data_IF_054972298007
#
_entry.id   IF_054972298007
#
_cell.length_a   1.000
_cell.length_b   1.000
_cell.length_c   1.000
_cell.angle_alpha   90.00
_cell.angle_beta   90.00
_cell.angle_gamma   90.00
#
_symmetry.space_group_name_H-M   'P 1'
#
loop_
_entity.id
_entity.type
_entity.pdbx_description
1 polymer ?
#
# COMPACT_ATOMS: atom_id res chain seq x y z
N UNK A 1 -17.18 10.26 17.02
CA UNK A 1 -16.16 10.47 16.26
C UNK A 1 -15.26 10.96 17.65
N UNK A 2 -13.86 10.15 17.39
CA UNK A 2 -12.66 10.46 18.21
C UNK A 2 -11.69 10.97 17.57
N UNK A 3 -11.22 12.51 17.75
CA UNK A 3 -10.18 13.18 16.93
C UNK A 3 -8.75 12.67 17.40
N UNK A 4 -7.96 12.16 16.55
CA UNK A 4 -6.33 12.27 17.15
C UNK A 4 -5.37 12.57 16.14
N UNK A 5 -4.20 13.32 16.38
CA UNK A 5 -2.78 13.41 15.89
C UNK A 5 -1.79 12.28 15.60
N UNK A 6 -1.64 12.09 13.73
CA UNK A 6 -0.89 10.81 14.15
C UNK A 6 0.59 11.51 13.81
N UNK A 7 1.63 11.64 13.94
CA UNK A 7 2.88 11.76 13.43
C UNK A 7 3.42 10.94 12.18
N UNK A 8 3.39 12.22 11.03
CA UNK A 8 4.08 10.95 9.66
C UNK A 8 5.56 10.46 10.48
N UNK A 9 5.70 9.42 10.16
CA UNK A 9 7.22 8.74 10.47
C UNK A 9 7.84 8.65 9.03
N UNK A 10 7.21 8.39 7.68
CA UNK A 10 8.13 8.41 6.53
C UNK A 10 8.96 9.74 6.23
N UNK A 11 9.83 9.47 5.79
CA UNK A 11 10.87 10.21 5.72
C UNK A 11 11.22 10.79 3.89
N UNK A 12 10.59 10.11 3.21
CA UNK A 12 10.35 10.24 2.02
C UNK A 12 8.50 9.84 1.51
N UNK A 13 8.85 11.56 0.34
CA UNK A 13 7.58 11.25 -0.07
C UNK A 13 7.25 10.04 -1.17
N UNK A 14 5.91 9.87 -0.82
CA UNK A 14 5.29 8.57 -2.00
C UNK A 14 4.59 9.13 -3.10
N UNK A 15 4.41 8.71 -4.29
CA UNK A 15 3.42 8.93 -5.51
C UNK A 15 2.41 7.54 -5.82
N UNK A 16 1.98 7.88 -6.19
CA UNK A 16 0.87 6.60 -6.85
C UNK A 16 1.35 6.03 -8.16
N UNK A 17 2.04 4.82 -8.12
CA UNK A 17 1.98 4.30 -9.28
C UNK A 17 1.63 3.31 -10.02
N UNK A 18 0.93 3.50 -10.68
CA UNK A 18 -0.22 2.13 -11.84
C UNK A 18 0.48 1.53 -13.03
N UNK A 19 1.93 1.46 -12.81
CA UNK A 19 2.45 0.60 -13.70
C UNK A 19 2.38 -1.14 -13.27
N UNK A 20 3.12 -1.50 -14.30
CA UNK A 20 3.38 -3.09 -14.29
C UNK A 20 4.33 -2.86 -13.27
N UNK A 21 4.76 -4.16 -12.29
CA UNK A 21 5.52 -4.39 -11.39
C UNK A 21 5.70 -5.91 -11.07
N UNK A 22 7.37 -6.47 -11.23
CA UNK A 22 6.83 -7.87 -11.22
C UNK A 22 8.15 -8.11 -10.03
N UNK A 23 7.72 -9.00 -9.23
CA UNK A 23 8.92 -9.28 -7.88
C UNK A 23 9.07 -10.90 -7.56
N UNK A 24 10.34 -11.00 -7.71
CA UNK A 24 10.68 -12.67 -7.50
C UNK A 24 11.59 -12.69 -6.20
N UNK A 25 10.83 -13.58 -5.65
CA UNK A 25 11.95 -14.32 -3.99
C UNK A 25 12.89 -14.40 -4.63
N UNK A 26 14.08 -14.35 -3.85
CA UNK A 26 15.30 -14.84 -3.87
C UNK A 26 15.82 -16.01 -2.78
N UNK A 27 15.14 -17.32 -3.04
CA UNK A 27 15.39 -18.32 -2.11
C UNK A 27 16.97 -18.34 -1.50
N UNK A 28 17.18 -18.20 -0.11
CA UNK A 28 18.63 -19.02 -0.10
C UNK A 28 19.21 -20.22 -0.45
N UNK A 29 18.34 -21.16 -0.75
CA UNK A 29 18.53 -22.55 -1.05
C UNK A 29 18.50 -23.39 -2.73
N UNK A 30 17.84 -22.36 -3.62
CA UNK A 30 17.13 -23.01 -4.77
C UNK A 30 17.61 -22.20 -5.28
N UNK A 31 18.87 -22.28 -6.57
CA UNK A 31 19.02 -21.77 -7.78
C UNK A 31 17.89 -21.58 -9.13
N UNK A 32 17.05 -21.72 -8.38
CA UNK A 32 15.87 -22.18 -8.86
C UNK A 32 15.13 -20.46 -8.84
N UNK A 33 14.57 -19.45 -9.88
CA UNK A 33 13.91 -18.02 -9.88
C UNK A 33 12.48 -19.04 -9.46
N UNK A 34 11.85 -18.73 -8.16
CA UNK A 34 10.31 -18.60 -8.00
C UNK A 34 9.93 -18.01 -8.95
N UNK A 35 8.85 -17.95 -9.72
CA UNK A 35 8.10 -17.43 -11.09
C UNK A 35 7.47 -16.08 -10.50
N UNK A 36 7.66 -15.24 -11.10
CA UNK A 36 7.61 -14.00 -10.95
C UNK A 36 5.82 -13.85 -10.54
N UNK A 37 5.37 -13.17 -9.32
CA UNK A 37 4.18 -12.72 -9.17
C UNK A 37 3.46 -11.68 -9.67
N UNK A 38 2.47 -11.96 -10.57
CA UNK A 38 1.70 -10.42 -11.35
C UNK A 38 0.72 -9.72 -9.49
N UNK A 39 1.92 -8.43 -9.61
CA UNK A 39 1.88 -7.60 -9.36
C UNK A 39 1.11 -6.19 -9.46
N UNK A 40 0.46 -5.45 -8.72
CA UNK A 40 -0.19 -4.30 -8.89
C UNK A 40 0.35 -3.46 -8.06
N UNK A 41 1.47 -2.09 -8.40
CA UNK A 41 2.06 -0.97 -8.09
C UNK A 41 1.11 -0.39 -6.90
N UNK A 42 1.01 -0.17 -5.78
CA UNK A 42 0.23 0.81 -5.27
C UNK A 42 0.84 2.00 -4.80
N UNK A 43 2.14 2.58 -4.43
CA UNK A 43 2.81 3.18 -4.46
C UNK A 43 4.23 3.11 -3.74
N UNK A 44 5.12 3.82 -4.46
CA UNK A 44 6.61 4.22 -5.23
C UNK A 44 6.98 5.49 -4.20
N UNK A 45 8.58 5.66 -3.35
CA UNK A 45 9.49 6.16 -2.97
C UNK A 45 10.56 6.36 -3.34
N UNK A 46 11.29 7.06 -3.08
CA UNK A 46 13.18 6.85 -3.38
C UNK A 46 13.91 5.48 -2.38
N UNK A 47 12.98 5.21 -1.32
CA UNK A 47 13.39 4.52 -0.70
C UNK A 47 12.90 2.91 -0.88
N UNK A 48 11.86 2.53 -1.94
CA UNK A 48 11.05 1.54 -1.38
C UNK A 48 9.73 1.89 -2.44
N UNK A 49 9.03 0.64 -2.36
CA UNK A 49 7.39 0.79 -2.94
C UNK A 49 6.87 -0.14 -2.27
N UNK A 50 5.42 -0.03 -2.22
CA UNK A 50 4.37 -0.72 -1.92
C UNK A 50 3.82 -1.80 -3.22
N UNK A 51 4.07 -3.15 -3.12
CA UNK A 51 3.31 -3.58 -4.21
C UNK A 51 1.94 -4.95 -3.77
N UNK A 52 0.80 -5.32 -4.23
CA UNK A 52 0.29 -5.74 -4.12
C UNK A 52 0.28 -6.81 -4.93
N UNK A 53 0.62 -8.60 -4.05
CA UNK A 53 0.69 -10.07 -4.55
C UNK A 53 -0.22 -10.74 -3.89
N UNK A 54 -0.32 -11.79 -4.46
CA UNK A 54 -1.70 -12.72 -5.14
C UNK A 54 -0.88 -13.94 -3.31
N UNK A 55 0.23 -13.78 -2.82
CA UNK A 55 1.43 -14.80 -2.07
C UNK A 55 1.78 -14.40 -0.74
N UNK A 56 1.76 -14.41 0.28
CA UNK A 56 2.64 -14.20 1.19
C UNK A 56 4.18 -14.37 0.83
N UNK A 57 4.52 -13.11 1.44
CA UNK A 57 6.17 -13.10 1.37
C UNK A 57 6.97 -12.90 2.77
N UNK A 58 8.31 -13.29 2.70
CA UNK A 58 8.45 -13.55 4.24
C UNK A 58 9.14 -12.27 4.72
N UNK A 59 9.27 -11.19 5.40
CA UNK A 59 9.56 -10.23 6.15
C UNK A 59 11.07 -10.37 5.82
N UNK A 60 11.93 -9.32 6.04
CA UNK A 60 13.43 -9.25 6.11
C UNK A 60 13.58 -10.17 4.49
N UNK A 61 13.17 -11.08 3.95
CA UNK A 61 13.46 -11.72 2.44
C UNK A 61 13.97 -10.79 1.62
N UNK A 62 15.08 -11.21 0.93
CA UNK A 62 14.94 -10.89 -0.40
C UNK A 62 14.36 -10.94 -1.16
N UNK A 63 14.30 -9.71 -2.27
CA UNK A 63 13.45 -9.89 -3.43
C UNK A 63 14.20 -9.08 -4.56
N UNK A 64 13.78 -9.56 -6.13
CA UNK A 64 14.62 -8.73 -7.40
C UNK A 64 12.61 -7.99 -7.80
N UNK A 65 13.27 -6.77 -8.26
CA UNK A 65 12.30 -6.42 -7.83
C UNK A 65 12.31 -5.60 -9.66
N UNK A 66 11.18 -6.08 -10.97
CA UNK A 66 11.30 -5.42 -11.79
C UNK A 66 10.33 -4.56 -12.20
N UNK A 67 9.91 -2.87 -12.51
CA UNK A 67 9.42 -2.32 -12.68
C UNK A 67 9.64 -1.49 -13.70
N UNK A 68 8.60 -1.37 -14.75
CA UNK A 68 7.83 -1.56 -15.97
C UNK A 68 7.59 0.48 -15.72
N UNK A 69 8.26 0.99 -16.00
CA UNK A 69 7.75 2.71 -16.55
C UNK A 69 7.31 2.86 -17.82
N UNK A 70 6.95 1.86 -18.87
CA UNK A 70 6.46 2.03 -19.90
C UNK A 70 6.63 0.00 -20.17
N UNK A 71 5.82 -0.27 -20.67
CA UNK A 71 5.11 -1.81 -20.84
C UNK A 71 5.89 -2.33 -22.32
N UNK A 72 6.64 -1.04 -23.38
CA UNK A 72 7.45 -1.54 -24.07
C UNK A 72 8.60 -1.32 -24.63
N UNK A 73 8.87 -1.36 -22.96
CA UNK A 73 11.00 -0.98 -22.61
C UNK A 73 11.42 -1.79 -21.72
N UNK A 74 12.61 -2.31 -21.60
CA UNK A 74 13.44 -3.05 -20.68
C UNK A 74 12.65 -2.75 -19.39
N UNK A 75 12.58 -3.30 -18.27
CA UNK A 75 12.12 -2.88 -16.76
C UNK A 75 13.63 -2.41 -16.36
N UNK A 76 13.50 -1.66 -15.34
CA UNK A 76 14.34 -1.20 -14.43
C UNK A 76 13.79 -2.35 -13.32
N UNK A 77 15.34 -3.28 -13.11
CA UNK A 77 15.72 -3.90 -12.21
C UNK A 77 16.15 -3.01 -10.94
N UNK A 78 15.51 -3.89 -9.78
CA UNK A 78 16.02 -3.34 -8.69
C UNK A 78 16.07 -4.25 -7.26
N UNK A 79 16.95 -4.48 -6.52
CA UNK A 79 17.39 -5.47 -5.44
C UNK A 79 16.56 -5.00 -4.30
N UNK A 80 15.48 -5.46 -3.57
CA UNK A 80 14.72 -4.87 -2.27
C UNK A 80 15.00 -5.82 -1.01
N UNK A 81 14.60 -5.85 -0.22
CA UNK A 81 13.84 -6.49 1.14
C UNK A 81 12.68 -6.24 1.31
N UNK A 82 11.90 -7.33 1.71
CA UNK A 82 10.21 -7.22 2.35
C UNK A 82 10.40 -6.71 3.75
N UNK A 83 9.89 -5.54 3.70
CA UNK A 83 9.95 -4.74 4.92
C UNK A 83 8.92 -4.93 5.93
N UNK A 84 7.84 -5.24 5.04
CA UNK A 84 6.27 -4.92 5.89
C UNK A 84 5.73 -6.27 5.07
N UNK A 85 4.58 -6.97 5.31
CA UNK A 85 3.41 -7.98 4.79
C UNK A 85 2.09 -7.46 5.61
N UNK A 86 1.01 -6.96 4.87
CA UNK A 86 -0.31 -7.08 5.36
C UNK A 86 -1.30 -7.64 4.45
N UNK A 87 -1.66 -9.29 4.96
CA UNK A 87 -2.48 -9.93 4.41
C UNK A 87 -3.72 -8.65 4.45
N UNK A 88 -4.29 -8.31 3.31
CA UNK A 88 -6.00 -7.91 3.17
C UNK A 88 -6.86 -8.34 3.72
N UNK A 89 -8.28 -7.96 4.59
CA UNK A 89 -8.83 -8.73 4.21
C UNK A 89 -9.58 -9.43 3.31
N UNK A 90 -9.49 -10.42 2.54
CA UNK A 90 -10.30 -11.07 2.24
C UNK A 90 -11.12 -11.78 2.33
N UNK A 91 -12.64 -11.54 1.63
CA UNK A 91 -14.00 -11.78 2.10
C UNK A 91 -13.98 -12.90 1.48
N UNK A 92 -13.06 -13.30 0.22
CA UNK A 92 -13.15 -14.86 -0.36
C UNK A 92 -13.03 -16.03 0.46
N UNK A 93 -13.46 -17.18 0.63
CA UNK A 93 -13.18 -18.40 1.33
C UNK A 93 -12.00 -18.98 0.59
N UNK A 94 -12.23 -18.68 -0.59
CA UNK A 94 -10.66 -19.43 -1.25
C UNK A 94 -9.85 -18.71 -2.06
N UNK A 95 -8.15 -19.09 -1.98
CA UNK A 95 -7.26 -18.75 -2.59
C UNK A 95 -7.67 -17.69 -4.57
N UNK A 96 -6.70 -16.64 -4.92
CA UNK A 96 -5.68 -16.18 -4.25
C UNK A 96 -6.17 -15.17 -3.23
N UNK A 97 -5.22 -14.65 -2.26
CA UNK A 97 -5.31 -14.31 -1.27
C UNK A 97 -4.43 -12.80 -1.69
N UNK A 98 -5.06 -11.13 -1.20
CA UNK A 98 -4.15 -10.28 -1.23
C UNK A 98 -3.38 -9.90 -0.47
N UNK A 99 -2.39 -9.24 -0.78
CA UNK A 99 -1.37 -8.95 0.28
C UNK A 99 -0.48 -7.73 0.04
N UNK A 100 -1.01 -6.51 0.86
CA UNK A 100 -0.02 -5.23 0.37
C UNK A 100 1.37 -5.40 1.40
N UNK A 101 2.74 -5.56 0.13
CA UNK A 101 3.96 -5.69 0.59
C UNK A 101 4.58 -4.62 0.42
N UNK A 102 5.52 -4.01 1.41
CA UNK A 102 6.69 -3.09 1.48
C UNK A 102 7.76 -3.47 1.32
N UNK A 103 8.26 -2.76 -0.05
CA UNK A 103 10.04 -3.85 -0.26
C UNK A 103 10.29 -2.35 -0.35
N UNK A 104 11.71 -2.65 0.33
CA UNK A 104 12.61 -1.31 0.67
C UNK A 104 13.74 -1.53 -0.57
N UNK A 105 13.95 -1.10 -1.24
CA UNK A 105 15.03 -0.41 -1.87
C UNK A 105 16.77 -1.02 -1.49
N UNK A 106 17.63 -1.73 -1.57
CA UNK A 106 18.84 -2.20 -1.29
C UNK A 106 19.37 -1.37 -1.95
N UNK A 107 19.56 -1.07 -3.37
CA UNK A 107 20.23 -0.26 -4.13
C UNK A 107 19.37 -0.09 -5.29
N UNK A 108 18.81 1.38 -5.32
CA UNK A 108 18.31 1.91 -6.28
C UNK A 108 19.07 2.45 -7.41
N UNK A 109 18.85 1.91 -8.85
CA UNK A 109 20.00 1.97 -9.78
C UNK A 109 19.55 3.53 -10.07
N UNK A 110 19.98 4.35 -10.54
CA UNK A 110 19.87 5.76 -11.03
C UNK A 110 18.83 5.93 -12.09
N UNK A 111 18.35 4.75 -12.69
CA UNK A 111 17.41 4.94 -13.90
C UNK A 111 16.07 4.69 -12.93
N UNK A 112 16.10 4.12 -11.73
CA UNK A 112 14.80 4.19 -11.50
C UNK A 112 14.84 5.33 -10.13
N UNK A 113 15.86 6.05 -9.64
CA UNK A 113 15.87 7.14 -9.35
C UNK A 113 15.32 8.57 -10.56
N UNK A 114 15.94 8.42 -11.51
CA UNK A 114 15.64 9.24 -12.78
C UNK A 114 13.51 8.78 -12.83
N UNK A 115 13.26 7.99 -13.01
CA UNK A 115 12.24 7.18 -13.63
C UNK A 115 11.10 8.02 -11.75
N UNK A 116 11.61 7.83 -10.73
CA UNK A 116 10.73 8.36 -9.57
C UNK A 116 10.45 9.84 -9.88
N UNK A 117 11.77 10.87 -10.16
CA UNK A 117 11.81 12.20 -10.66
C UNK A 117 10.85 12.59 -11.30
N UNK A 118 10.97 11.86 -12.07
CA UNK A 118 10.00 12.29 -13.04
C UNK A 118 8.59 12.43 -13.14
N UNK A 119 8.07 11.24 -11.77
CA UNK A 119 6.95 11.10 -11.22
C UNK A 119 7.01 12.03 -10.48
N UNK A 120 7.51 12.95 -10.18
CA UNK A 120 7.31 14.48 -9.26
C UNK A 120 7.40 13.67 -7.68
N UNK A 121 7.80 12.97 -7.55
CA UNK A 121 8.83 12.43 -6.50
C UNK A 121 9.62 13.30 -6.00
N UNK A 122 9.86 14.43 -4.63
CA UNK A 122 10.99 15.40 -4.77
C UNK A 122 12.21 14.01 -4.13
N UNK A 123 13.52 14.96 -4.41
CA UNK A 123 15.06 14.46 -4.02
C UNK A 123 15.05 14.61 -2.40
N UNK A 124 14.10 15.64 -1.94
CA UNK A 124 14.23 15.99 -0.45
C UNK A 124 13.23 15.46 0.51
N UNK A 125 14.07 15.00 1.60
CA UNK A 125 13.06 14.59 2.62
C UNK A 125 11.40 15.35 2.45
N UNK A 126 10.72 14.72 3.42
CA UNK A 126 9.29 15.48 3.64
C UNK A 126 9.41 15.97 4.95
N UNK A 127 9.47 16.84 5.33
CA UNK A 127 9.17 17.59 6.92
C UNK A 127 8.25 16.46 7.63
N UNK A 128 8.63 16.04 8.92
CA UNK A 128 8.06 15.75 9.75
C UNK A 128 6.66 16.15 9.86
N UNK A 129 5.39 15.90 9.12
CA UNK A 129 4.23 16.51 9.05
C UNK A 129 3.38 15.85 10.03
N UNK A 130 2.20 16.42 10.68
CA UNK A 130 1.01 15.75 11.74
C UNK A 130 -0.23 15.38 10.62
N UNK A 131 -0.79 14.44 11.03
CA UNK A 131 -1.65 14.37 9.92
C UNK A 131 -3.45 13.99 10.95
N UNK A 132 -4.55 14.38 10.48
CA UNK A 132 -5.48 14.50 11.52
C UNK A 132 -6.15 12.80 11.58
N UNK A 133 -6.24 12.14 12.41
CA UNK A 133 -7.19 10.94 12.22
C UNK A 133 -8.49 11.24 12.72
N UNK A 134 -9.47 10.57 11.92
CA UNK A 134 -10.58 10.92 12.59
C UNK A 134 -11.48 9.47 13.17
N UNK A 135 -11.63 8.89 14.01
CA UNK A 135 -12.19 7.49 14.17
C UNK A 135 -13.72 7.46 14.10
N UNK A 136 -14.00 6.47 13.34
CA UNK A 136 -15.77 6.32 12.99
C UNK A 136 -16.04 5.57 14.63
N UNK A 137 -17.31 5.14 14.51
CA UNK A 137 -17.72 4.57 15.52
C UNK A 137 -17.38 3.29 14.60
N UNK A 138 -17.16 2.10 15.96
CA UNK A 138 -17.08 0.42 15.43
C UNK A 138 -18.65 0.06 14.71
N UNK A 139 -18.52 -0.72 14.23
CA UNK A 139 -19.68 -1.51 13.90
C UNK A 139 -19.62 -2.84 13.65
N UNK A 140 -20.63 -3.67 14.18
CA UNK A 140 -20.39 -5.10 14.19
C UNK A 140 -21.49 -5.79 12.64
N UNK A 141 -20.76 -6.16 12.18
CA UNK A 141 -21.76 -6.75 10.55
C UNK A 141 -21.14 -8.07 10.56
N UNK A 142 -21.92 -9.62 10.92
CA UNK A 142 -22.10 -10.78 10.77
C UNK A 142 -20.88 -10.95 11.53
N UNK A 143 -20.93 -10.74 12.81
CA UNK A 143 -19.98 -11.48 14.18
C UNK A 143 -18.68 -10.60 13.62
N UNK A 144 -18.05 -9.90 13.09
CA UNK A 144 -16.81 -9.41 12.59
C UNK A 144 -17.35 -7.63 13.08
N UNK A 145 -16.15 -7.89 13.67
CA UNK A 145 -15.78 -6.10 14.06
C UNK A 145 -15.03 -5.27 12.93
N UNK A 146 -15.82 -4.02 12.97
CA UNK A 146 -15.30 -2.98 11.61
C UNK A 146 -15.16 -1.85 12.55
N UNK A 147 -13.35 -1.60 12.44
CA UNK A 147 -13.31 0.06 12.72
C UNK A 147 -12.83 0.82 11.93
N UNK A 148 -13.11 1.89 11.47
CA UNK A 148 -13.04 3.08 10.45
C UNK A 148 -12.05 4.21 10.90
N UNK A 149 -11.40 4.45 10.19
CA UNK A 149 -10.67 5.54 10.69
C UNK A 149 -10.54 6.53 9.41
N UNK A 150 -10.95 7.64 9.47
CA UNK A 150 -10.15 8.81 8.52
C UNK A 150 -9.05 9.37 7.99
N UNK A 151 -7.53 9.65 7.38
CA UNK A 151 -6.30 10.05 8.15
C UNK A 151 -6.57 11.07 6.78
N UNK A 152 -6.02 11.97 7.54
CA UNK A 152 -5.79 13.59 6.62
C UNK A 152 -4.65 12.95 6.10
N UNK A 153 -3.95 12.88 4.46
CA UNK A 153 -2.84 13.03 4.07
C UNK A 153 -1.42 14.13 4.82
N UNK A 154 -1.99 15.16 5.30
CA UNK A 154 -1.03 16.22 6.24
C UNK A 154 -2.04 17.32 6.67
N UNK A 155 -1.15 17.83 7.49
CA UNK A 155 -2.23 19.01 7.90
C UNK A 155 -2.71 19.79 7.00
N UNK A 156 -3.92 19.88 6.93
CA UNK A 156 -4.22 21.23 5.84
C UNK A 156 -4.38 20.46 5.24
N UNK A 157 -4.20 19.33 4.40
CA UNK A 157 -4.28 18.78 3.08
C UNK A 157 -6.07 18.85 2.78
N UNK A 158 -6.48 18.82 1.57
CA UNK A 158 -8.04 18.50 1.60
C UNK A 158 -8.21 16.82 1.38
N UNK A 159 -6.80 16.14 1.24
CA UNK A 159 -7.20 14.54 0.59
C UNK A 159 -7.24 13.65 1.87
N UNK A 160 -7.99 12.93 2.07
CA UNK A 160 -8.16 12.17 2.43
C UNK A 160 -7.70 10.43 2.51
N UNK A 161 -7.54 9.22 3.83
CA UNK A 161 -7.75 8.09 3.79
C UNK A 161 -8.29 7.28 4.25
N UNK A 162 -9.44 6.77 3.66
CA UNK A 162 -10.37 5.88 4.31
C UNK A 162 -9.71 4.72 4.80
N UNK A 163 -9.14 4.25 5.81
CA UNK A 163 -8.44 2.95 6.55
C UNK A 163 -9.78 1.95 7.12
N UNK A 164 -10.16 1.20 6.65
CA UNK A 164 -11.06 -0.05 7.58
C UNK A 164 -10.55 -1.07 8.17
N UNK A 165 -10.63 -1.51 9.37
CA UNK A 165 -10.13 -2.88 9.82
C UNK A 165 -10.92 -3.79 10.16
N UNK A 166 -11.08 -4.83 10.38
CA UNK A 166 -12.19 -5.87 10.63
C UNK A 166 -11.33 -7.03 11.51
N UNK A 167 -11.73 -7.27 13.01
CA UNK A 167 -10.82 -7.76 13.94
C UNK A 167 -9.56 -7.38 14.05
N UNK A 168 -9.16 -6.32 13.81
CA UNK A 168 -7.90 -6.07 13.86
C UNK A 168 -7.36 -5.90 12.62
N UNK A 169 -7.64 -6.76 11.49
CA UNK A 169 -6.93 -6.88 9.87
C UNK A 169 -7.34 -5.64 9.31
N UNK A 170 -6.17 -4.98 8.40
CA UNK A 170 -7.02 -3.52 7.64
C UNK A 170 -7.51 -4.57 6.21
N UNK A 171 -8.66 -4.16 6.38
CA UNK A 171 -9.56 -4.59 5.19
C UNK A 171 -9.61 -4.20 3.66
N UNK A 172 -9.48 -2.07 3.75
CA UNK A 172 -9.78 -1.44 3.12
C UNK A 172 -9.22 -0.37 2.97
N UNK A 173 -8.92 0.29 1.61
CA UNK A 173 -8.14 1.80 2.03
C UNK A 173 -8.41 2.63 0.59
N UNK A 174 -8.88 3.53 1.10
CA UNK A 174 -9.46 4.54 -0.18
C UNK A 174 -8.62 5.60 0.14
N UNK A 175 -8.05 6.35 -0.83
CA UNK A 175 -7.69 8.10 -0.98
C UNK A 175 -9.10 8.58 -1.46
N UNK A 176 -9.17 9.55 -0.94
CA UNK A 176 -10.36 10.32 -1.36
C UNK A 176 -9.91 11.99 -1.30
N UNK A 177 -10.53 12.95 -1.96
CA UNK A 177 -9.95 14.15 -2.43
C UNK A 177 -10.46 14.93 -1.65
N UNK A 178 -11.56 14.02 -0.51
CA UNK A 178 -12.05 15.18 0.45
C UNK A 178 -12.60 14.23 1.28
N UNK A 179 -12.78 14.84 2.51
CA UNK A 179 -13.75 14.13 3.66
C UNK A 179 -14.90 13.68 4.09
N UNK A 180 -15.77 14.87 3.15
CA UNK A 180 -17.35 14.11 2.57
C UNK A 180 -16.50 12.89 2.00
N UNK A 181 -16.14 12.94 1.03
CA UNK A 181 -16.07 11.81 -0.08
C UNK A 181 -15.47 10.17 0.71
N UNK A 182 -14.19 10.77 1.55
CA UNK A 182 -13.86 9.80 2.92
C UNK A 182 -15.55 8.73 3.79
N UNK A 183 -15.81 10.05 4.07
CA UNK A 183 -17.13 9.74 4.82
C UNK A 183 -18.07 8.57 3.65
N UNK A 184 -18.26 8.86 2.94
CA UNK A 184 -18.86 8.52 1.71
C UNK A 184 -18.57 6.77 0.88
N UNK A 185 -17.48 6.76 1.16
CA UNK A 185 -16.40 5.73 0.47
C UNK A 185 -16.62 4.79 2.19
N UNK A 186 -17.01 4.73 3.17
CA UNK A 186 -16.60 4.03 4.39
C UNK A 186 -18.43 3.73 4.50
N UNK A 187 -19.35 4.70 4.25
CA UNK A 187 -20.88 4.33 3.96
C UNK A 187 -21.18 3.45 2.70
N UNK A 188 -20.67 4.06 1.47
CA UNK A 188 -20.68 2.79 0.44
C UNK A 188 -19.92 1.27 1.02
N UNK A 189 -19.11 0.66 1.45
CA UNK A 189 -18.50 0.14 2.27
C UNK A 189 -19.09 -1.14 3.13
N UNK A 190 -20.16 -0.10 4.16
CA UNK A 190 -20.90 -0.49 5.11
C UNK A 190 -22.14 -1.02 4.08
N UNK A 191 -22.34 -0.54 2.86
CA UNK A 191 -23.97 -0.65 2.38
C UNK A 191 -24.00 -2.21 1.55
N UNK A 192 -22.36 -2.19 0.66
CA UNK A 192 -22.27 -3.46 0.53
C UNK A 192 -22.01 -4.29 1.09
N UNK A 193 -21.71 -4.51 2.30
CA UNK A 193 -21.61 -5.82 3.19
C UNK A 193 -22.84 -6.07 3.96
N UNK A 194 -23.94 -4.83 3.57
CA UNK A 194 -25.51 -5.90 4.14
C UNK A 194 -25.80 -5.96 3.21
N UNK A 195 -25.70 -5.87 1.84
CA UNK A 195 -26.27 -6.48 0.42
C UNK A 195 -25.69 -8.00 0.03
N UNK A 196 -24.47 -8.28 0.31
CA UNK A 196 -24.10 -10.06 -0.05
C UNK A 196 -24.95 -11.00 0.68
N UNK A 197 -26.85 -10.70 0.43
CA UNK A 197 -27.31 -11.87 1.07
C UNK A 197 -27.03 -13.11 -0.33
#
# INVERSE_FOLDING_TARGET
>A
MASGVIEERRKLRRVDFQGRVEIDPVEPRAQTQAPSLPTSSVNLSEGGMCVRVSHELVVRSRVVLRVFANPRKRPVECDGRVAWVVQRLDLRTTPPYLYDVGVEFLKPPESLRRFAARLGLPLKPVDTTTSKRLRLSPATIRDRHYLASLEQERSGSTRWHVIVTVDGTPCFGQRCDSLQEAKAAWQRFRRQLGRKT
#
